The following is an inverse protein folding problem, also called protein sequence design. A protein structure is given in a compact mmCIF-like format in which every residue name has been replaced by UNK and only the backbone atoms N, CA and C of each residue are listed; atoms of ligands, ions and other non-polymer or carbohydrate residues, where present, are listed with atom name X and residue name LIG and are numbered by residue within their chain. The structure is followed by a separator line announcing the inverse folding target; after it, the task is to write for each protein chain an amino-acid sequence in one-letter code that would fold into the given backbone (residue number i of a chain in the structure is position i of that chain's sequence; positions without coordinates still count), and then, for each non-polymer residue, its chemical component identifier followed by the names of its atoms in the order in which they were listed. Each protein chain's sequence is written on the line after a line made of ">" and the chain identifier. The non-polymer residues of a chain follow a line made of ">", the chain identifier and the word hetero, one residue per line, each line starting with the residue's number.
data_IF_755670947126
#
_entry.id   IF_755670947126
#
_cell.length_a   1.000
_cell.length_b   1.000
_cell.length_c   1.000
_cell.angle_alpha   90.00
_cell.angle_beta   90.00
_cell.angle_gamma   90.00
#
_symmetry.space_group_name_H-M   'P 1'
#
loop_
_entity.id
_entity.type
_entity.pdbx_description
1 polymer ?
#
# COMPACT_ATOMS: atom_id res chain seq x y z
N UNK A 1 -13.02 21.04 -15.04
CA UNK A 1 -11.92 19.88 -14.83
C UNK A 1 -12.99 18.42 -14.67
N UNK A 2 -12.29 17.66 -15.30
CA UNK A 2 -12.80 16.07 -15.38
C UNK A 2 -12.34 15.76 -13.81
N UNK A 3 -12.94 15.22 -12.99
CA UNK A 3 -13.15 14.52 -11.98
C UNK A 3 -12.18 13.34 -12.05
N UNK A 4 -10.92 12.94 -11.62
CA UNK A 4 -10.37 11.81 -11.71
C UNK A 4 -10.96 10.51 -11.04
N UNK A 5 -11.95 10.77 -10.06
CA UNK A 5 -12.42 9.57 -8.88
C UNK A 5 -14.15 9.96 -9.33
N UNK A 6 -14.68 8.66 -9.49
CA UNK A 6 -16.55 8.90 -9.15
C UNK A 6 -16.88 8.11 -8.52
N UNK A 7 -18.25 8.10 -8.17
CA UNK A 7 -19.21 6.94 -7.53
C UNK A 7 -18.25 5.95 -6.41
N UNK A 8 -17.39 6.02 -5.49
CA UNK A 8 -17.14 5.96 -4.45
C UNK A 8 -17.89 5.14 -3.50
N UNK A 9 -17.74 3.59 -2.68
CA UNK A 9 -18.65 3.04 -2.23
C UNK A 9 -17.59 2.33 -1.03
N UNK A 10 -17.98 2.65 0.22
CA UNK A 10 -17.01 2.32 1.27
C UNK A 10 -17.86 0.51 1.37
N UNK A 11 -17.00 -0.43 1.28
CA UNK A 11 -17.71 -1.98 1.47
C UNK A 11 -16.79 -2.60 2.83
N UNK A 12 -17.48 -3.77 2.81
CA UNK A 12 -16.59 -5.04 3.41
C UNK A 12 -15.96 -5.94 2.84
N UNK A 13 -15.69 -7.06 2.85
CA UNK A 13 -15.11 -7.63 2.32
C UNK A 13 -16.20 -9.15 1.86
N UNK A 14 -17.26 -9.01 2.67
CA UNK A 14 -18.60 -9.76 1.88
C UNK A 14 -19.26 -9.41 0.92
N UNK A 15 -18.99 -8.02 -0.08
CA UNK A 15 -19.53 -7.59 -1.05
C UNK A 15 -19.04 -8.66 -2.03
N UNK A 16 -20.23 -8.99 -2.66
CA UNK A 16 -20.19 -10.00 -3.97
C UNK A 16 -19.02 -9.28 -4.79
N UNK A 17 -19.24 -8.25 -5.61
CA UNK A 17 -18.39 -7.40 -6.61
C UNK A 17 -16.87 -7.58 -6.28
N UNK A 18 -16.48 -7.26 -4.97
CA UNK A 18 -15.24 -7.22 -4.31
C UNK A 18 -14.73 -8.59 -4.18
N UNK A 19 -15.84 -9.93 -4.00
CA UNK A 19 -15.14 -11.12 -3.98
C UNK A 19 -14.99 -11.93 -5.19
N UNK A 20 -15.80 -11.24 -5.93
CA UNK A 20 -15.33 -11.83 -7.56
C UNK A 20 -14.04 -11.10 -8.03
N UNK A 21 -13.96 -9.74 -7.86
CA UNK A 21 -12.77 -9.59 -8.24
C UNK A 21 -11.60 -9.93 -7.31
N UNK A 22 -11.26 -10.36 -6.89
CA UNK A 22 -10.13 -10.98 -6.12
C UNK A 22 -10.20 -12.56 -6.22
N UNK A 23 -11.10 -13.13 -6.46
CA UNK A 23 -11.08 -14.05 -7.18
C UNK A 23 -10.54 -14.71 -8.71
N UNK A 24 -10.78 -13.35 -9.48
CA UNK A 24 -10.44 -13.51 -10.75
C UNK A 24 -9.23 -13.30 -10.48
N UNK A 25 -8.57 -11.92 -9.45
CA UNK A 25 -7.36 -11.77 -9.66
C UNK A 25 -6.44 -13.30 -8.92
N UNK A 26 -6.99 -14.30 -8.25
CA UNK A 26 -6.19 -15.15 -7.38
C UNK A 26 -5.77 -16.18 -8.82
N UNK A 27 -6.92 -16.00 -9.94
CA UNK A 27 -7.05 -16.95 -11.03
C UNK A 27 -5.64 -16.32 -11.93
N UNK A 28 -5.97 -15.35 -12.32
CA UNK A 28 -4.80 -14.77 -13.08
C UNK A 28 -3.43 -14.79 -12.05
N UNK A 29 -3.02 -14.50 -11.14
CA UNK A 29 -1.88 -14.94 -10.23
C UNK A 29 -1.43 -16.42 -10.50
N UNK A 30 -2.43 -17.28 -10.28
CA UNK A 30 -2.30 -19.20 -10.09
C UNK A 30 -1.75 -19.06 -11.75
N UNK A 31 -2.10 -18.25 -12.39
CA UNK A 31 -1.53 -18.82 -14.40
C UNK A 31 -0.99 -18.08 -14.81
N UNK A 32 0.10 -17.15 -13.91
CA UNK A 32 1.64 -16.01 -14.31
C UNK A 32 2.33 -16.98 -13.39
N UNK A 33 2.81 -18.39 -13.26
CA UNK A 33 4.50 -18.75 -12.75
C UNK A 33 4.67 -18.44 -11.31
N UNK A 34 5.50 -19.40 -10.79
CA UNK A 34 6.04 -19.73 -9.44
C UNK A 34 6.22 -18.76 -9.01
N UNK A 35 5.27 -18.63 -7.45
CA UNK A 35 5.04 -17.73 -7.09
C UNK A 35 6.17 -18.09 -5.89
N UNK A 36 7.04 -16.80 -5.46
CA UNK A 36 7.61 -17.16 -4.74
C UNK A 36 7.52 -16.92 -3.31
N UNK A 37 7.74 -18.09 -2.51
CA UNK A 37 7.47 -17.70 -0.88
C UNK A 37 8.14 -16.16 -0.46
N UNK A 38 6.76 -15.26 0.49
CA UNK A 38 6.65 -14.07 0.68
C UNK A 38 8.67 -14.16 1.45
N UNK A 39 9.21 -13.11 1.66
CA UNK A 39 10.17 -12.71 2.63
C UNK A 39 9.66 -12.47 3.96
N UNK A 40 10.79 -12.66 4.47
CA UNK A 40 10.62 -12.77 6.02
C UNK A 40 10.38 -10.59 6.51
N UNK A 41 10.78 -10.20 5.80
CA UNK A 41 10.29 -8.93 5.74
C UNK A 41 8.81 -8.24 5.18
N UNK A 42 8.37 -8.75 4.09
CA UNK A 42 6.76 -9.13 3.44
C UNK A 42 6.07 -9.20 4.97
N UNK A 43 6.57 -11.00 5.43
CA UNK A 43 5.97 -11.88 6.58
C UNK A 43 5.81 -10.45 7.81
N UNK A 44 6.79 -9.45 8.43
CA UNK A 44 6.91 -9.07 9.21
C UNK A 44 6.21 -7.45 8.93
N UNK A 45 6.47 -7.35 7.99
CA UNK A 45 5.25 -5.91 7.67
C UNK A 45 3.47 -6.51 7.76
N UNK A 46 3.24 -7.80 7.56
CA UNK A 46 1.85 -8.04 7.61
C UNK A 46 1.77 -8.06 9.19
N UNK A 47 2.27 -8.72 9.68
CA UNK A 47 2.26 -8.97 11.11
C UNK A 47 2.66 -7.49 12.04
N UNK A 48 2.96 -6.95 11.87
CA UNK A 48 3.34 -5.78 12.49
C UNK A 48 1.95 -4.93 12.22
N UNK A 49 1.37 -4.40 10.99
CA UNK A 49 -0.28 -4.71 10.49
C UNK A 49 -0.90 -4.95 11.55
N UNK A 50 -1.05 -6.53 11.10
CA UNK A 50 -2.07 -6.68 12.38
C UNK A 50 -1.71 -6.76 13.81
N UNK A 51 -0.55 -6.77 14.50
CA UNK A 51 -0.45 -5.75 15.87
C UNK A 51 -1.02 -4.92 16.16
N UNK A 52 -0.88 -4.03 15.35
CA UNK A 52 -1.25 -2.18 15.14
C UNK A 52 -2.79 -2.48 15.11
N UNK A 53 -3.37 -3.16 14.20
CA UNK A 53 -4.75 -2.87 14.25
C UNK A 53 -5.29 -3.78 15.33
N UNK A 54 -5.16 -4.94 16.11
CA UNK A 54 -5.41 -4.90 17.31
C UNK A 54 -5.37 -4.40 18.21
N UNK A 55 -3.81 -3.68 18.44
CA UNK A 55 -4.07 -2.31 19.52
C UNK A 55 -4.90 -1.19 19.24
N UNK A 56 -4.77 -0.91 17.90
CA UNK A 56 -6.32 0.35 17.61
C UNK A 56 -7.65 -0.15 18.18
N UNK A 57 -8.07 -1.59 17.68
CA UNK A 57 -9.47 -2.04 18.10
C UNK A 57 -9.27 -2.46 19.86
N UNK A 58 -9.03 -2.33 20.14
CA UNK A 58 -8.87 -1.83 21.90
C UNK A 58 -8.89 -0.76 21.97
N UNK A 59 -8.94 0.36 21.37
CA UNK A 59 -9.28 1.54 21.95
C UNK A 59 -10.31 2.47 21.20
N UNK A 60 -10.20 2.03 20.21
CA UNK A 60 -11.34 2.44 19.35
C UNK A 60 -11.90 0.97 18.87
N UNK A 61 -13.65 1.59 18.07
CA UNK A 61 -14.19 0.84 17.60
C UNK A 61 -14.10 0.96 15.88
N UNK A 62 -13.34 -0.10 15.29
CA UNK A 62 -12.97 -0.33 14.15
C UNK A 62 -14.22 -0.52 13.24
N UNK A 63 -14.20 -0.17 12.05
CA UNK A 63 -15.16 -0.48 11.13
C UNK A 63 -14.30 -1.53 10.26
N UNK A 64 -15.17 -3.00 9.72
CA UNK A 64 -14.93 -3.76 9.08
C UNK A 64 -15.46 -3.43 7.10
N UNK A 65 -16.06 -2.20 7.18
CA UNK A 65 -16.09 -1.00 6.03
C UNK A 65 -14.89 -0.75 5.81
N UNK A 66 -13.71 -1.78 5.39
CA UNK A 66 -12.40 -0.58 5.05
C UNK A 66 -12.11 -1.29 3.15
N UNK A 67 -13.19 -1.26 2.48
CA UNK A 67 -12.44 -0.95 1.41
C UNK A 67 -13.42 -0.23 0.48
N UNK A 68 -12.79 0.34 -0.37
CA UNK A 68 -13.20 1.56 -0.88
C UNK A 68 -12.97 1.56 -2.59
N UNK A 69 -14.59 0.90 -2.91
CA UNK A 69 -14.59 0.80 -4.34
C UNK A 69 -14.68 2.05 -5.37
N UNK A 70 -14.07 2.53 -6.04
CA UNK A 70 -13.95 3.56 -6.99
C UNK A 70 -14.01 3.84 -8.68
N UNK A 71 -14.79 4.26 -9.02
CA UNK A 71 -14.23 4.72 -10.89
C UNK A 71 -13.23 5.46 -10.59
N UNK A 72 -12.23 5.46 -11.17
CA UNK A 72 -11.19 5.63 -11.73
C UNK A 72 -11.02 6.03 -13.51
N UNK A 73 -10.83 7.94 -13.77
CA UNK A 73 -10.88 8.44 -15.15
C UNK A 73 -9.89 8.22 -15.53
N UNK A 74 -9.97 7.61 -17.07
CA UNK A 74 -8.44 7.76 -18.07
C UNK A 74 -8.99 8.06 -19.39
N UNK A 75 -8.86 9.33 -19.50
CA UNK A 75 -9.18 9.77 -20.83
C UNK A 75 -10.38 9.65 -21.41
N UNK A 76 -11.61 8.97 -21.80
CA UNK A 76 -12.60 8.45 -22.43
C UNK A 76 -13.14 7.16 -20.95
N UNK A 77 -12.44 6.43 -20.27
CA UNK A 77 -13.33 5.41 -19.74
C UNK A 77 -12.37 5.48 -18.55
N UNK A 78 -13.89 4.80 -17.66
CA UNK A 78 -13.78 4.87 -16.79
C UNK A 78 -13.85 3.03 -15.76
N UNK A 79 -13.05 2.59 -14.96
CA UNK A 79 -12.27 1.77 -14.95
C UNK A 79 -12.93 1.54 -13.09
N UNK A 80 -13.18 0.74 -12.54
CA UNK A 80 -13.70 -0.13 -11.15
C UNK A 80 -12.02 0.22 -10.85
N UNK A 81 -11.94 0.51 -9.52
CA UNK A 81 -11.00 0.32 -8.55
C UNK A 81 -11.09 0.01 -7.38
N UNK A 82 -10.36 -1.36 -6.60
CA UNK A 82 -10.68 -1.45 -5.20
C UNK A 82 -9.03 -0.59 -4.56
N UNK A 83 -9.22 -0.16 -3.47
CA UNK A 83 -8.18 0.19 -2.27
C UNK A 83 -8.41 -0.75 -1.02
N UNK A 84 -7.78 -1.10 -0.36
CA UNK A 84 -7.73 -1.96 0.82
C UNK A 84 -7.42 -0.81 1.64
N UNK A 85 -7.79 -0.59 2.71
CA UNK A 85 -7.61 0.21 3.82
C UNK A 85 -7.33 -0.40 5.11
N UNK A 86 -6.19 -0.11 5.92
CA UNK A 86 -5.28 -1.18 6.93
C UNK A 86 -6.36 -0.73 8.03
N UNK A 87 -6.99 0.28 8.43
CA UNK A 87 -7.77 0.55 9.57
C UNK A 87 -8.76 1.59 9.11
N UNK A 88 -9.95 1.34 9.23
CA UNK A 88 -10.81 2.18 9.76
C UNK A 88 -12.01 2.69 10.79
N UNK A 89 -12.25 4.00 11.32
CA UNK A 89 -12.79 4.47 12.27
C UNK A 89 -13.78 5.17 11.63
N UNK A 90 -15.33 4.58 11.66
CA UNK A 90 -15.91 5.67 11.37
C UNK A 90 -16.90 6.09 12.91
N UNK A 91 -16.48 7.76 12.61
CA UNK A 91 -16.80 8.35 14.15
C UNK A 91 -17.91 8.93 14.24
N UNK A 92 -18.97 9.07 13.30
CA UNK A 92 -20.07 9.39 13.40
C UNK A 92 -20.24 9.26 11.11
N UNK A 93 -21.48 9.57 11.10
CA UNK A 93 -22.16 9.75 9.62
C UNK A 93 -21.25 10.39 8.64
N UNK A 94 -20.19 11.44 9.29
CA UNK A 94 -19.99 12.74 8.38
C UNK A 94 -18.03 12.85 8.63
N UNK A 95 -17.90 12.18 9.28
CA UNK A 95 -16.94 11.77 10.02
C UNK A 95 -15.87 10.38 9.99
N UNK A 96 -15.07 10.67 8.95
CA UNK A 96 -14.58 8.60 8.75
C UNK A 96 -12.92 9.20 9.51
N UNK A 97 -11.92 8.33 9.88
CA UNK A 97 -10.78 8.25 10.38
C UNK A 97 -9.68 7.25 9.61
N UNK A 98 -9.20 7.13 8.51
CA UNK A 98 -8.11 5.98 7.72
C UNK A 98 -6.83 5.73 8.78
N UNK A 99 -6.93 4.67 8.75
CA UNK A 99 -5.11 4.51 9.60
C UNK A 99 -4.31 4.13 8.18
N UNK A 100 -3.19 4.38 7.78
CA UNK A 100 -2.27 3.43 7.05
C UNK A 100 -1.39 2.87 7.72
N UNK A 101 -0.90 1.92 7.77
CA UNK A 101 0.21 1.00 8.56
C UNK A 101 1.35 0.67 7.87
N UNK A 102 2.92 1.18 8.22
CA UNK A 102 3.96 0.74 7.33
C UNK A 102 5.11 0.64 7.95
N UNK A 103 5.45 -1.00 8.12
CA UNK A 103 6.71 -0.98 8.35
C UNK A 103 8.19 -0.03 7.67
N UNK A 104 8.85 -0.03 7.62
CA UNK A 104 10.57 0.45 7.03
C UNK A 104 11.43 1.13 7.46
N UNK A 105 12.33 0.96 7.23
CA UNK A 105 13.75 1.62 7.22
C UNK A 105 13.80 2.71 6.88
N UNK A 106 13.27 2.88 5.81
CA UNK A 106 13.49 4.25 5.31
C UNK A 106 12.69 4.87 5.53
N UNK A 107 12.94 6.50 5.75
CA UNK A 107 12.23 7.45 6.10
C UNK A 107 11.51 7.92 5.02
N UNK A 108 12.21 8.11 3.56
CA UNK A 108 11.65 8.50 2.43
C UNK A 108 10.58 7.64 2.15
N UNK A 109 10.12 6.97 2.71
CA UNK A 109 8.46 5.63 2.69
C UNK A 109 7.39 6.78 2.82
N UNK A 110 7.79 7.50 3.98
CA UNK A 110 6.67 8.53 4.47
C UNK A 110 5.73 9.44 3.22
N UNK A 111 6.65 9.79 1.87
CA UNK A 111 6.76 10.57 0.76
C UNK A 111 5.75 9.72 0.32
N UNK A 112 5.45 8.28 -0.15
CA UNK A 112 4.93 7.50 -1.19
C UNK A 112 3.55 7.75 -0.04
N UNK A 113 3.75 7.27 1.55
CA UNK A 113 1.96 7.16 2.17
C UNK A 113 1.12 8.22 1.86
N UNK A 114 1.53 9.26 2.05
CA UNK A 114 1.53 10.77 1.98
C UNK A 114 0.40 10.99 0.57
N UNK A 115 1.38 10.18 0.18
CA UNK A 115 0.50 10.56 -1.86
C UNK A 115 -0.48 9.85 -2.24
N UNK A 116 -0.29 8.78 -1.27
CA UNK A 116 -1.54 7.45 -1.52
C UNK A 116 -2.66 7.97 -0.27
N UNK A 117 -2.69 8.52 0.68
CA UNK A 117 -3.38 9.05 1.64
C UNK A 117 -3.94 9.76 0.75
N UNK A 118 -3.49 11.06 0.11
CA UNK A 118 -4.19 12.08 -0.42
C UNK A 118 -5.33 11.57 -1.36
N UNK A 119 -4.68 10.17 -2.42
CA UNK A 119 -5.50 10.08 -3.15
C UNK A 119 -6.69 9.56 -2.43
N UNK A 120 -6.77 8.62 -1.24
CA UNK A 120 -7.86 8.04 -0.51
C UNK A 120 -8.56 9.18 -0.44
N UNK A 121 -8.37 9.99 0.62
CA UNK A 121 -8.78 11.52 0.95
C UNK A 121 -9.59 11.75 -0.17
N UNK A 122 -9.48 12.33 -1.32
CA UNK A 122 -9.91 12.91 -2.05
C UNK A 122 -11.16 12.12 -2.83
N UNK A 123 -11.12 10.78 -2.45
CA UNK A 123 -11.93 9.42 -3.11
C UNK A 123 -13.51 9.49 -1.98
N UNK A 124 -12.80 9.20 -0.54
CA UNK A 124 -13.35 9.50 0.82
C UNK A 124 -14.17 10.43 1.06
N UNK A 125 -13.53 11.95 0.73
CA UNK A 125 -14.50 13.11 0.89
C UNK A 125 -15.25 13.22 0.15
N UNK A 126 -16.00 12.42 -1.19
CA UNK A 126 -17.31 12.18 -1.71
C UNK A 126 -18.39 11.43 -0.97
N UNK A 127 -17.82 10.94 -0.02
CA UNK A 127 -19.14 10.03 0.98
C UNK A 127 -18.97 10.72 2.58
N UNK A 128 -17.55 11.08 3.23
CA UNK A 128 -17.62 11.77 4.34
C UNK A 128 -17.25 13.33 4.20
N UNK A 129 -17.94 14.25 4.76
CA UNK A 129 -17.15 15.64 4.46
C UNK A 129 -16.10 15.81 5.27
N UNK A 130 -15.52 15.49 6.48
CA UNK A 130 -14.63 14.77 7.12
C UNK A 130 -13.80 13.71 6.85
N UNK A 131 -12.33 13.83 6.55
CA UNK A 131 -11.59 12.65 6.16
C UNK A 131 -10.48 12.50 7.08
N UNK A 132 -9.93 12.39 8.19
CA UNK A 132 -8.57 12.22 9.10
C UNK A 132 -7.94 11.13 8.55
N UNK A 133 -6.54 10.95 8.39
CA UNK A 133 -5.79 10.36 8.21
C UNK A 133 -4.67 10.24 9.06
N UNK A 134 -3.96 9.12 9.43
CA UNK A 134 -2.64 8.69 10.16
C UNK A 134 -2.47 7.94 9.84
N UNK A 135 -0.61 7.63 9.83
CA UNK A 135 0.37 6.92 9.15
C UNK A 135 0.52 6.16 10.79
N UNK A 136 0.64 5.28 10.94
CA UNK A 136 1.41 4.14 12.33
C UNK A 136 2.62 3.78 11.28
N UNK A 137 3.44 4.33 11.50
CA UNK A 137 5.16 4.37 11.02
C UNK A 137 5.55 3.06 12.68
N UNK A 138 6.30 1.65 11.42
CA UNK A 138 6.53 1.15 12.73
C UNK A 138 8.12 1.05 12.12
N UNK A 139 8.80 1.62 13.15
CA UNK A 139 10.43 2.20 12.64
C UNK A 139 11.39 0.59 12.66
N UNK A 140 11.67 0.27 11.70
CA UNK A 140 12.83 -0.93 11.39
C UNK A 140 13.65 -0.37 11.03
N UNK A 141 14.48 0.62 11.72
CA UNK A 141 15.53 1.44 11.52
C UNK A 141 15.86 2.69 10.58
N UNK A 142 15.35 3.39 10.51
CA UNK A 142 15.55 4.81 10.12
C UNK A 142 16.25 5.70 11.18
N UNK A 143 17.26 6.29 10.23
CA UNK A 143 18.25 7.10 11.20
C UNK A 143 17.70 8.10 12.02
N UNK A 144 17.90 8.66 13.19
CA UNK A 144 17.61 9.25 14.09
C UNK A 144 18.63 10.61 14.19
N UNK A 145 19.59 10.65 14.17
CA UNK A 145 21.04 11.45 13.82
C UNK A 145 21.64 11.38 12.75
N UNK A 146 22.65 12.92 12.31
CA UNK A 146 23.30 13.00 11.25
C UNK A 146 24.17 12.09 11.26
N UNK A 147 24.78 11.52 12.62
CA UNK A 147 25.61 10.58 13.10
C UNK A 147 25.33 8.99 12.52
N UNK A 148 24.11 8.40 13.11
CA UNK A 148 23.40 7.22 12.15
C UNK A 148 23.46 6.87 10.97
N UNK A 149 23.10 8.62 10.40
CA UNK A 149 22.62 8.32 9.23
C UNK A 149 24.24 8.04 8.33
N UNK A 150 25.31 8.66 8.65
CA UNK A 150 26.45 8.37 8.38
C UNK A 150 27.18 7.17 8.54
N UNK A 151 26.90 6.35 9.48
CA UNK A 151 27.62 5.11 9.84
C UNK A 151 26.37 4.12 9.12
N UNK A 152 25.37 4.08 8.49
CA UNK A 152 24.49 3.33 7.82
C UNK A 152 24.69 3.56 6.51
N UNK A 153 25.47 4.73 6.05
CA UNK A 153 26.24 4.45 4.98
C UNK A 153 27.51 3.71 4.72
N UNK A 154 28.04 4.21 5.73
CA UNK A 154 29.61 3.63 5.65
C UNK A 154 29.16 2.27 6.18
N UNK A 155 28.29 0.89 7.01
CA UNK A 155 27.73 0.04 7.08
C UNK A 155 27.57 -0.51 5.24
N UNK A 156 26.55 -0.06 4.99
CA UNK A 156 26.61 -0.13 3.45
C UNK A 156 27.62 -0.42 2.23
N UNK A 157 28.47 0.76 2.70
CA UNK A 157 29.31 0.55 1.57
C UNK A 157 30.33 -0.89 2.22
N UNK A 158 30.71 -0.78 3.01
CA UNK A 158 31.41 -2.11 3.53
C UNK A 158 30.79 -3.45 3.10
N UNK A 159 29.84 -3.46 3.19
CA UNK A 159 28.42 -4.56 2.87
C UNK A 159 28.39 -4.82 1.15
N UNK A 160 28.42 -3.32 0.44
CA UNK A 160 28.68 -3.53 -0.86
C UNK A 160 29.75 -3.00 -1.51
N UNK A 161 31.31 -3.51 -1.44
CA UNK A 161 32.15 -3.01 -2.41
C UNK A 161 32.22 -2.95 -3.59
N UNK A 162 31.42 -3.68 -4.13
CA UNK A 162 31.48 -3.39 -5.61
C UNK A 162 30.31 -2.76 -6.21
N UNK A 163 29.11 -2.05 -5.22
CA UNK A 163 28.27 -1.11 -5.90
C UNK A 163 29.04 0.42 -5.62
N UNK A 164 28.38 1.22 -7.02
CA UNK A 164 28.93 2.63 -6.86
C UNK A 164 27.94 2.94 -5.16
N UNK A 165 29.12 4.23 -4.54
CA UNK A 165 27.66 4.27 -3.07
C UNK A 165 27.05 5.73 -3.13
N UNK A 166 25.90 5.32 -2.49
CA UNK A 166 25.12 6.58 -2.88
C UNK A 166 25.17 7.93 -2.13
N UNK A 167 25.10 8.93 -3.24
CA UNK A 167 26.02 10.35 -3.68
C UNK A 167 25.39 10.60 -1.78
N UNK A 168 24.35 10.43 -1.15
CA UNK A 168 23.87 11.18 -0.13
C UNK A 168 24.08 10.15 0.76
N UNK A 169 23.84 10.21 2.05
CA UNK A 169 23.85 9.06 3.15
C UNK A 169 21.98 9.16 3.44
N UNK A 170 21.40 8.55 4.46
CA UNK A 170 20.52 8.07 3.95
C UNK A 170 19.39 9.14 5.03
N UNK A 171 18.33 9.69 4.78
CA UNK A 171 17.58 11.39 5.03
C UNK A 171 17.40 10.52 6.78
N UNK A 172 17.59 11.16 7.71
CA UNK A 172 16.64 11.21 9.07
C UNK A 172 15.30 11.35 9.17
N UNK A 173 14.49 10.47 9.86
CA UNK A 173 12.86 10.87 9.90
C UNK A 173 12.80 12.41 9.93
N UNK A 174 13.59 13.26 10.76
CA UNK A 174 13.35 14.62 10.98
C UNK A 174 13.63 15.68 9.69
N UNK A 175 14.91 15.19 8.87
CA UNK A 175 15.02 15.80 7.45
C UNK A 175 13.70 15.70 6.54
N UNK A 176 12.96 14.35 6.33
CA UNK A 176 11.80 14.01 5.61
C UNK A 176 10.88 14.85 6.70
N UNK A 177 10.50 14.64 7.46
CA UNK A 177 9.45 15.60 7.89
C UNK A 177 9.48 17.28 7.86
N UNK A 178 10.98 17.84 7.74
CA UNK A 178 10.85 19.04 7.50
C UNK A 178 10.14 19.25 6.13
N UNK A 179 10.28 18.68 5.46
CA UNK A 179 9.84 18.80 3.66
C UNK A 179 8.41 18.26 4.12
N UNK A 180 7.69 17.84 4.79
CA UNK A 180 6.65 17.56 4.92
C UNK A 180 5.47 18.53 5.88
N UNK A 181 5.47 19.29 5.44
CA UNK A 181 4.43 20.51 6.16
C UNK A 181 2.93 20.07 6.85
N UNK A 182 2.36 18.87 6.54
CA UNK A 182 1.04 18.46 6.11
C UNK A 182 1.17 17.60 7.20
N UNK A 183 2.62 16.92 8.09
CA UNK A 183 2.51 15.60 8.57
C UNK A 183 2.70 16.16 10.22
N UNK A 184 2.19 15.85 11.43
CA UNK A 184 2.09 16.45 12.64
C UNK A 184 2.73 14.99 13.65
N UNK A 185 3.38 15.04 14.22
CA UNK A 185 3.56 14.28 14.66
C UNK A 185 3.15 14.07 16.11
N UNK A 186 2.09 12.68 16.76
CA UNK A 186 1.48 12.93 17.90
C UNK A 186 2.28 11.14 18.41
N UNK A 187 2.35 10.97 20.06
CA UNK A 187 3.03 10.33 20.67
C UNK A 187 1.44 9.43 21.37
N UNK A 188 0.07 9.75 20.79
CA UNK A 188 -1.06 8.99 21.11
C UNK A 188 -2.15 9.56 19.79
N UNK A 189 -3.33 8.42 20.17
CA UNK A 189 -4.34 8.96 19.39
C UNK A 189 -5.21 10.13 19.84
N UNK A 190 -5.03 10.31 21.02
CA UNK A 190 -5.33 11.23 21.69
C UNK A 190 -4.49 12.66 21.39
N UNK A 191 -3.99 12.80 20.78
CA UNK A 191 -2.63 13.80 20.38
C UNK A 191 -2.82 13.98 18.73
N UNK A 192 -3.57 13.40 18.09
CA UNK A 192 -3.46 13.29 16.74
C UNK A 192 -4.27 14.82 16.66
N UNK A 193 -3.83 15.62 15.26
CA UNK A 193 -4.62 16.76 14.97
C UNK A 193 -6.38 16.44 14.72
N UNK A 194 -6.85 17.42 14.74
CA UNK A 194 -8.47 17.45 14.85
C UNK A 194 -8.08 18.40 13.13
N UNK A 195 -7.47 18.66 12.52
CA UNK A 195 -7.24 19.60 11.55
C UNK A 195 -7.52 18.17 10.11
N UNK A 196 -8.92 17.74 9.26
CA UNK A 196 -8.54 16.92 8.34
C UNK A 196 -7.15 17.17 7.07
N UNK A 197 -6.97 18.70 7.45
CA UNK A 197 -6.19 18.80 6.15
C UNK A 197 -4.57 18.22 6.78
N UNK A 198 -4.14 17.96 7.54
CA UNK A 198 -3.30 17.70 8.64
C UNK A 198 -3.41 15.60 8.08
N UNK A 199 -2.15 15.21 8.44
CA UNK A 199 -2.40 13.73 8.40
C UNK A 199 -1.21 13.88 9.82
N UNK A 200 -1.92 12.69 10.74
CA UNK A 200 -1.18 12.00 11.68
C UNK A 200 -0.39 11.34 11.94
N UNK A 201 0.77 11.28 12.40
CA UNK A 201 2.04 10.43 12.44
C UNK A 201 2.58 9.70 13.95
N UNK A 202 2.00 8.47 14.15
CA UNK A 202 2.44 7.85 15.31
C UNK A 202 3.74 6.73 14.79
N UNK A 203 4.62 6.76 15.78
CA UNK A 203 5.55 5.54 15.17
C UNK A 203 6.03 5.42 16.37
N UNK A 204 6.12 3.70 16.40
CA UNK A 204 6.02 2.82 16.67
C UNK A 204 7.89 2.17 16.83
N UNK A 205 8.37 1.96 17.87
CA UNK A 205 9.83 0.81 17.55
C UNK A 205 9.24 -0.48 17.35
N UNK A 206 10.53 -1.62 16.97
CA UNK A 206 10.15 -2.84 16.51
C UNK A 206 9.96 -3.75 18.17
N UNK A 207 10.16 -2.85 18.91
CA UNK A 207 10.24 -3.63 20.38
C UNK A 207 8.77 -3.05 21.16
N UNK A 208 8.47 -1.93 20.72
CA UNK A 208 6.74 -1.86 20.48
C UNK A 208 6.05 -2.94 19.93
N UNK A 209 6.37 -3.06 18.94
CA UNK A 209 5.65 -3.85 18.31
C UNK A 209 5.77 -5.52 18.68
N UNK A 210 7.37 -6.02 19.18
CA UNK A 210 7.42 -7.37 20.17
C UNK A 210 6.43 -7.12 21.43
N UNK A 211 6.46 -6.09 22.14
CA UNK A 211 5.74 -5.57 22.90
C UNK A 211 3.82 -6.03 23.03
N UNK A 212 3.03 -5.53 21.67
CA UNK A 212 2.27 -5.78 21.54
C UNK A 212 1.66 -7.39 21.26
N UNK A 213 2.53 -7.96 20.37
CA UNK A 213 2.35 -9.37 19.24
C UNK A 213 3.14 -10.51 20.05
N UNK A 214 4.42 -10.34 20.59
CA UNK A 214 5.13 -10.98 21.41
C UNK A 214 6.32 -11.71 20.22
N UNK A 215 7.06 -11.62 20.75
CA UNK A 215 8.25 -12.06 19.53
C UNK A 215 8.29 -13.47 18.96
N UNK A 216 7.54 -14.25 19.52
CA UNK A 216 7.27 -15.72 18.66
C UNK A 216 6.51 -15.78 17.63
N UNK A 217 5.65 -14.38 17.49
CA UNK A 217 4.82 -14.45 16.56
C UNK A 217 5.27 -13.28 15.44
N UNK A 218 6.43 -12.94 15.41
CA UNK A 218 6.75 -12.03 14.46
C UNK A 218 8.26 -12.66 13.53
N UNK A 219 8.09 -12.34 12.38
CA UNK A 219 9.60 -12.62 11.54
C UNK A 219 10.86 -11.50 12.11
N UNK A 220 11.70 -11.88 12.93
CA UNK A 220 12.19 -10.72 12.84
C UNK A 220 13.97 -10.82 12.29
N UNK A 221 13.99 -11.65 12.14
CA UNK A 221 14.85 -12.41 10.88
C UNK A 221 15.50 -11.47 9.38
N UNK A 222 14.74 -10.56 9.40
CA UNK A 222 14.86 -9.88 8.05
C UNK A 222 15.84 -9.10 7.47
N UNK A 223 17.20 -9.02 7.88
CA UNK A 223 18.09 -7.92 7.79
C UNK A 223 19.13 -9.19 6.73
N UNK A 224 19.08 -10.74 6.06
CA UNK A 224 19.44 -11.50 5.30
C UNK A 224 18.85 -10.81 4.08
N UNK A 225 17.38 -10.90 3.71
CA UNK A 225 16.51 -10.92 3.18
C UNK A 225 16.67 -9.43 2.38
N UNK A 226 17.45 -8.56 2.65
CA UNK A 226 17.75 -7.10 2.00
C UNK A 226 18.46 -7.08 0.52
N UNK A 227 18.88 -8.20 0.57
CA UNK A 227 20.43 -8.33 -0.97
C UNK A 227 19.24 -8.12 -2.22
N UNK A 228 18.32 -8.35 -2.66
CA UNK A 228 17.67 -8.00 -3.48
C UNK A 228 17.13 -6.36 -3.81
N UNK A 229 16.88 -5.94 -2.86
CA UNK A 229 15.94 -4.47 -2.66
C UNK A 229 17.14 -3.41 -3.78
N UNK A 230 18.53 -4.22 -4.36
CA UNK A 230 19.31 -3.33 -5.34
C UNK A 230 18.47 -2.81 -6.82
N UNK A 231 18.10 -1.61 -7.02
CA UNK A 231 18.03 -1.21 -8.82
C UNK A 231 16.52 -1.51 -9.11
N UNK A 232 15.31 -2.02 -8.05
CA UNK A 232 14.30 -1.97 -9.07
C UNK A 232 13.49 -0.30 -9.26
N UNK A 233 14.32 0.68 -9.46
CA UNK A 233 13.80 2.14 -9.29
C UNK A 233 12.97 1.78 -10.79
N UNK A 234 12.99 0.73 -11.65
CA UNK A 234 11.98 0.55 -12.89
C UNK A 234 11.62 -0.75 -13.19
N UNK A 235 10.55 -1.42 -12.04
CA UNK A 235 8.98 -2.04 -12.53
C UNK A 235 7.80 -1.63 -11.54
N UNK A 236 7.14 -1.55 -12.27
CA UNK A 236 5.73 -1.08 -11.81
C UNK A 236 4.88 -2.06 -10.13
N UNK A 237 4.27 -0.79 -9.95
CA UNK A 237 3.71 -1.45 -8.86
C UNK A 237 3.55 -2.20 -7.70
N UNK A 238 4.13 -2.13 -6.87
CA UNK A 238 3.83 -2.82 -5.18
C UNK A 238 2.92 -3.00 -5.33
N UNK A 239 1.60 -4.47 -4.96
CA UNK A 239 0.71 -4.92 -5.32
C UNK A 239 -0.71 -4.15 -5.06
N UNK A 240 -0.59 -2.81 -5.42
CA UNK A 240 -2.06 -2.44 -5.43
C UNK A 240 -2.64 -3.68 -6.69
N UNK A 241 -3.99 -4.24 -6.13
CA UNK A 241 -4.68 -4.95 -7.01
C UNK A 241 -5.15 -4.55 -8.07
N UNK A 242 -4.06 -4.03 -9.52
CA UNK A 242 -4.34 -3.61 -10.55
C UNK A 242 -4.87 -4.93 -11.15
N UNK A 243 -5.77 -5.18 -11.73
CA UNK A 243 -6.78 -5.65 -12.25
C UNK A 243 -7.27 -4.79 -13.74
N UNK A 244 -6.71 -4.47 -14.36
CA UNK A 244 -7.52 -4.32 -16.03
C UNK A 244 -8.54 -5.28 -15.68
N UNK A 245 -9.38 -5.50 -15.60
CA UNK A 245 -10.49 -6.13 -16.40
C UNK A 245 -10.14 -5.59 -17.85
N UNK A 246 -9.35 -6.14 -18.39
CA UNK A 246 -9.78 -6.16 -19.86
C UNK A 246 -10.05 -7.26 -20.03
N UNK A 247 -11.38 -7.27 -20.47
CA UNK A 247 -11.83 -8.48 -21.41
C UNK A 247 -13.38 -7.64 -21.99
N UNK A 248 -12.79 -7.33 -23.13
CA UNK A 248 -13.47 -6.99 -24.33
C UNK A 248 -12.55 -7.50 -25.53
N UNK A 249 -13.29 -8.61 -26.67
CA UNK A 249 -12.03 -8.89 -27.55
C UNK A 249 -11.83 -7.92 -28.07
N UNK A 250 -10.76 -7.91 -29.05
CA UNK A 250 -10.86 -7.21 -30.14
C UNK A 250 -10.64 -8.40 -31.14
N UNK A 251 -12.16 -8.14 -31.91
CA UNK A 251 -12.26 -8.87 -32.94
C UNK A 251 -11.47 -9.09 -34.17
N UNK A 252 -10.74 -8.30 -34.41
CA UNK A 252 -9.92 -8.09 -35.81
C UNK A 252 -8.68 -8.91 -35.95
N UNK A 253 -7.62 -9.05 -34.86
CA UNK A 253 -6.67 -9.73 -35.27
C UNK A 253 -6.27 -11.17 -34.14
N UNK A 254 -7.08 -11.49 -33.42
CA UNK A 254 -6.84 -13.18 -32.92
C UNK A 254 -6.26 -14.20 -33.97
N UNK A 255 -4.96 -14.84 -34.49
CA UNK A 255 -4.74 -15.48 -35.14
C UNK A 255 -5.53 -17.09 -35.20
N UNK A 256 -6.34 -17.02 -33.89
CA UNK A 256 -7.14 -18.18 -33.67
C UNK A 256 -8.65 -17.95 -34.23
N UNK A 257 -8.43 -16.96 -34.86
CA UNK A 257 -10.22 -16.85 -34.94
C UNK A 257 -9.88 -16.68 -36.59
N UNK A 258 -8.75 -16.29 -36.85
CA UNK A 258 -8.44 -16.41 -38.39
C UNK A 258 -8.27 -17.86 -38.90
N UNK A 259 -7.71 -19.04 -37.95
CA UNK A 259 -7.79 -20.26 -38.01
C UNK A 259 -9.15 -21.02 -37.93
N UNK A 260 -10.09 -20.39 -37.45
CA UNK A 260 -11.41 -21.44 -37.48
C UNK A 260 -12.01 -20.80 -38.36
N UNK A 261 -12.00 -19.56 -39.02
CA UNK A 261 -12.81 -19.03 -39.99
C UNK A 261 -12.28 -20.13 -41.23
N UNK A 262 -10.91 -19.74 -41.65
CA UNK A 262 -10.24 -21.22 -42.89
C UNK A 262 -10.79 -22.35 -42.58
N UNK A 263 -10.83 -23.11 -41.42
CA UNK A 263 -10.91 -24.62 -41.27
C UNK A 263 -12.85 -24.46 -41.60
N UNK A 264 -13.52 -23.32 -41.40
CA UNK A 264 -14.67 -23.61 -41.39
C UNK A 264 -15.17 -23.55 -42.88
N UNK A 265 -14.36 -21.95 -43.69
CA UNK A 265 -14.95 -22.16 -45.37
C UNK A 265 -14.32 -23.45 -45.91
N UNK A 266 -12.79 -24.18 -45.63
CA UNK A 266 -12.49 -25.51 -46.14
C UNK A 266 -13.66 -26.55 -46.37
N UNK A 267 -14.41 -26.53 -45.06
CA UNK A 267 -15.60 -27.03 -44.67
C UNK A 267 -16.62 -26.98 -45.46
N UNK A 268 -16.83 -26.11 -45.92
CA UNK A 268 -18.50 -25.60 -47.16
C UNK A 268 -18.01 -25.96 -48.18
N UNK A 269 -16.87 -25.44 -48.81
CA UNK A 269 -16.17 -25.64 -50.13
C UNK A 269 -15.63 -26.98 -50.51
N UNK A 270 -16.12 -28.33 -49.77
CA UNK A 270 -15.25 -29.96 -49.90
C UNK A 270 -17.16 -30.04 -49.97
#
# INVERSE_FOLDING_TARGET
>A
MTTRFSRPRLIDETDQRYRAHVEQMKLLRSNQRAIRPPRARDLFGSEAEAALRDWLAQQITLSERRIVEYLEHRGRQAVTKYRELDAVWILDPKTIHVFEIKASMKAASLRRAIRQLRDTQTILRMLFPKVHTTILLVDTGIPQTPEESAAQLAEWIATHPDRPPPNEPPPTLADVLANLPQVRRADSLAALPDDPELVGLIRFSVDDIIALAGAENLHLDWDEDEEEEGDAETSEAAPYIYSSSESEPDEEDNPLAAALRKAMEDRARG
#
